data_IF_538274708058
#
_entry.id   IF_538274708058
#
_cell.length_a   1.000
_cell.length_b   1.000
_cell.length_c   1.000
_cell.angle_alpha   90.00
_cell.angle_beta   90.00
_cell.angle_gamma   90.00
#
_symmetry.space_group_name_H-M   'P 1'
#
loop_
_entity.id
_entity.type
_entity.pdbx_description
1 polymer ?
#
# COMPACT_ATOMS: atom_id res chain seq x y z
N UNK A 1 8.67 -15.18 -31.25
CA UNK A 1 9.12 -15.22 -30.01
C UNK A 1 7.81 -16.14 -29.73
N UNK A 2 8.54 -16.77 -28.89
CA UNK A 2 7.89 -18.19 -27.98
C UNK A 2 8.09 -17.44 -26.70
N UNK A 3 6.92 -17.57 -25.73
CA UNK A 3 7.05 -16.98 -24.45
C UNK A 3 5.92 -18.13 -23.55
N UNK A 4 6.90 -18.59 -22.37
CA UNK A 4 6.59 -19.70 -21.85
C UNK A 4 6.15 -18.73 -20.52
N UNK A 5 4.65 -18.96 -20.03
CA UNK A 5 4.18 -18.38 -18.40
C UNK A 5 3.48 -19.30 -17.90
N UNK A 6 3.47 -19.22 -16.73
CA UNK A 6 2.58 -20.02 -15.82
C UNK A 6 3.65 -20.55 -14.40
N UNK A 7 3.32 -21.62 -14.13
CA UNK A 7 4.05 -22.03 -12.41
C UNK A 7 5.41 -22.18 -13.13
N UNK A 8 6.25 -22.65 -12.07
CA UNK A 8 8.21 -23.70 -12.08
C UNK A 8 8.05 -24.26 -11.22
N UNK A 9 7.92 -25.59 -11.35
CA UNK A 9 8.25 -26.33 -10.40
C UNK A 9 9.49 -26.18 -9.84
N UNK A 10 10.66 -25.54 -10.36
CA UNK A 10 11.64 -25.26 -9.66
C UNK A 10 11.61 -24.27 -8.48
N UNK A 11 10.26 -23.23 -8.21
CA UNK A 11 10.08 -22.48 -7.20
C UNK A 11 10.55 -22.71 -5.69
N UNK A 12 11.63 -21.83 -5.16
CA UNK A 12 11.61 -21.99 -3.68
C UNK A 12 10.87 -21.11 -3.01
N UNK A 13 10.81 -21.26 -1.44
CA UNK A 13 10.21 -20.66 -0.83
C UNK A 13 11.05 -19.34 -0.69
N UNK A 14 9.73 -18.07 -0.83
CA UNK A 14 10.21 -16.83 -0.55
C UNK A 14 10.97 -16.89 1.08
N UNK A 15 11.90 -16.17 1.26
CA UNK A 15 12.38 -15.43 2.60
C UNK A 15 12.21 -14.16 3.17
N UNK A 16 11.69 -13.85 4.08
CA UNK A 16 11.54 -12.38 4.89
C UNK A 16 12.19 -12.51 6.20
N UNK A 17 13.38 -11.58 6.47
CA UNK A 17 14.05 -11.41 7.56
C UNK A 17 13.39 -9.75 7.89
N UNK A 18 12.45 -9.81 8.99
CA UNK A 18 12.35 -8.65 9.93
C UNK A 18 12.79 -8.20 11.36
N UNK A 19 12.63 -7.02 11.40
CA UNK A 19 13.19 -6.91 13.00
C UNK A 19 12.40 -5.85 13.20
N UNK A 20 12.19 -5.50 14.60
CA UNK A 20 11.44 -4.18 15.19
C UNK A 20 12.12 -3.54 16.31
N UNK A 21 12.45 -2.51 16.32
CA UNK A 21 13.12 -2.02 17.66
C UNK A 21 11.50 -0.77 18.20
N UNK A 22 11.16 -1.26 19.48
CA UNK A 22 10.11 -0.02 20.30
C UNK A 22 10.38 0.44 21.53
N UNK A 23 10.27 2.04 21.44
CA UNK A 23 10.89 2.09 22.71
C UNK A 23 9.58 2.85 23.11
N UNK A 24 8.90 3.04 24.14
CA UNK A 24 7.56 3.69 24.65
C UNK A 24 8.36 4.15 25.99
N UNK A 25 7.62 5.52 26.20
CA UNK A 25 8.14 6.18 27.15
C UNK A 25 7.17 7.13 28.13
N UNK A 26 6.97 7.43 29.28
CA UNK A 26 6.17 7.44 30.05
C UNK A 26 6.41 9.34 30.60
N UNK A 27 6.27 10.35 29.68
CA UNK A 27 7.45 11.08 30.52
C UNK A 27 6.40 11.37 32.08
N UNK A 28 6.94 12.08 33.07
CA UNK A 28 5.96 12.37 34.63
C UNK A 28 5.31 13.25 34.14
N UNK A 29 6.05 14.24 33.08
CA UNK A 29 5.27 15.77 33.31
C UNK A 29 4.38 15.67 32.64
N UNK A 30 3.63 14.38 31.95
CA UNK A 30 2.65 14.05 31.14
C UNK A 30 1.88 12.79 31.70
N UNK A 31 1.11 13.12 33.00
CA UNK A 31 0.52 12.50 34.05
C UNK A 31 -0.61 11.37 33.37
N UNK A 32 -0.26 9.74 33.27
CA UNK A 32 -0.80 9.06 32.21
C UNK A 32 -1.00 8.96 30.59
N UNK A 33 0.42 9.96 30.43
CA UNK A 33 0.86 9.74 29.06
C UNK A 33 1.83 9.07 28.59
N UNK A 34 1.81 8.77 27.19
CA UNK A 34 2.50 7.81 26.43
C UNK A 34 3.27 8.21 25.25
N UNK A 35 4.44 8.17 25.02
CA UNK A 35 5.37 8.43 23.58
C UNK A 35 5.76 6.95 23.08
N UNK A 36 5.79 7.03 22.16
CA UNK A 36 6.31 5.59 21.48
C UNK A 36 6.90 5.50 19.86
N UNK A 37 7.87 5.00 19.90
CA UNK A 37 8.70 5.36 18.66
C UNK A 37 9.37 3.83 18.28
N UNK A 38 8.60 2.99 17.10
CA UNK A 38 9.26 2.31 16.81
C UNK A 38 9.60 2.07 15.19
N UNK A 39 10.94 1.32 15.75
CA UNK A 39 11.46 1.53 13.61
C UNK A 39 11.25 0.23 13.08
N UNK A 40 11.02 -0.13 12.30
CA UNK A 40 10.98 -1.75 11.61
C UNK A 40 12.08 -1.67 10.39
N UNK A 41 12.50 -2.91 10.31
CA UNK A 41 13.30 -3.23 8.66
C UNK A 41 12.69 -4.57 8.19
N UNK A 42 12.44 -4.24 6.91
CA UNK A 42 11.86 -5.57 5.97
C UNK A 42 12.59 -6.07 5.06
N UNK A 43 13.34 -7.06 5.08
CA UNK A 43 14.09 -7.72 3.62
C UNK A 43 13.20 -9.00 3.27
N UNK A 44 12.67 -9.24 2.14
CA UNK A 44 12.21 -10.24 1.33
C UNK A 44 13.82 -10.23 0.33
N UNK A 45 13.57 -12.00 0.17
CA UNK A 45 15.13 -12.39 -0.91
C UNK A 45 13.75 -13.34 -1.65
N UNK A 46 14.54 -13.26 -2.85
CA UNK A 46 13.69 -14.72 -3.88
C UNK A 46 12.00 -14.39 -4.05
N UNK A 47 11.76 -13.15 -3.94
CA UNK A 47 9.92 -12.81 -4.49
C UNK A 47 10.05 -13.73 -5.74
N UNK A 48 9.07 -14.15 -5.46
CA UNK A 48 8.21 -14.97 -6.71
C UNK A 48 7.69 -14.27 -7.52
N UNK A 49 7.90 -13.90 -9.07
CA UNK A 49 7.38 -13.33 -9.92
C UNK A 49 7.79 -13.46 -11.36
N UNK A 50 6.93 -13.48 -12.18
CA UNK A 50 7.47 -13.32 -13.95
C UNK A 50 8.54 -12.52 -13.95
N UNK A 51 9.71 -12.80 -14.43
CA UNK A 51 10.73 -11.84 -14.82
C UNK A 51 10.18 -10.32 -16.14
N UNK A 52 9.29 -10.64 -16.73
CA UNK A 52 8.65 -9.52 -17.79
C UNK A 52 7.36 -8.67 -17.45
N UNK A 53 7.36 -7.72 -16.77
CA UNK A 53 6.23 -7.16 -16.59
C UNK A 53 6.14 -6.13 -18.18
N UNK A 54 6.72 -5.83 -19.26
CA UNK A 54 6.20 -5.76 -20.48
C UNK A 54 7.74 -6.45 -21.17
N UNK A 55 7.34 -7.01 -22.70
CA UNK A 55 8.08 -8.09 -23.57
C UNK A 55 8.68 -7.00 -24.27
N UNK A 56 9.13 -5.72 -24.55
CA UNK A 56 9.26 -4.90 -25.15
C UNK A 56 10.96 -4.78 -24.50
N UNK A 57 11.85 -5.21 -25.09
CA UNK A 57 13.49 -4.57 -25.19
C UNK A 57 14.19 -5.84 -24.44
N UNK A 58 13.26 -6.85 -23.44
CA UNK A 58 14.07 -8.31 -23.35
C UNK A 58 14.63 -8.65 -24.24
N UNK A 59 14.84 -9.20 -25.45
CA UNK A 59 15.63 -9.68 -26.47
C UNK A 59 17.20 -8.87 -26.07
N UNK A 60 16.76 -7.87 -25.89
CA UNK A 60 18.48 -7.00 -25.73
C UNK A 60 18.92 -6.81 -25.01
N UNK A 61 18.30 -7.02 -23.74
CA UNK A 61 18.74 -6.52 -22.50
C UNK A 61 19.43 -7.64 -21.72
N UNK A 62 20.73 -7.09 -21.30
CA UNK A 62 21.49 -8.01 -20.69
C UNK A 62 21.12 -8.83 -19.44
N UNK A 63 20.17 -7.87 -19.21
CA UNK A 63 19.63 -8.95 -17.50
C UNK A 63 18.82 -9.73 -17.74
N UNK A 64 18.17 -10.78 -18.86
CA UNK A 64 17.58 -11.59 -19.30
C UNK A 64 18.12 -12.53 -19.94
N UNK A 65 19.68 -12.45 -19.61
CA UNK A 65 20.46 -13.97 -21.25
C UNK A 65 19.94 -15.05 -20.43
N UNK A 66 19.83 -15.00 -19.07
CA UNK A 66 19.91 -16.50 -18.68
C UNK A 66 18.13 -16.61 -18.90
N UNK A 67 17.21 -16.36 -19.18
CA UNK A 67 16.02 -15.82 -19.22
C UNK A 67 15.50 -16.37 -21.16
N UNK A 68 15.90 -16.22 -21.84
CA UNK A 68 16.61 -16.05 -23.51
C UNK A 68 17.14 -16.92 -23.79
N UNK A 69 16.80 -17.27 -25.03
CA UNK A 69 17.38 -18.34 -25.65
C UNK A 69 17.36 -17.82 -27.00
N UNK A 70 18.08 -17.25 -27.59
CA UNK A 70 18.09 -16.99 -28.84
C UNK A 70 18.27 -18.04 -30.37
N UNK A 71 17.94 -17.92 -31.10
CA UNK A 71 17.80 -18.55 -32.42
C UNK A 71 18.08 -20.13 -31.67
N UNK A 72 16.91 -20.40 -31.07
CA UNK A 72 16.41 -22.05 -30.64
C UNK A 72 16.39 -23.01 -31.91
N UNK A 73 16.86 -24.01 -32.04
CA UNK A 73 17.00 -24.98 -33.20
C UNK A 73 15.17 -25.01 -33.57
N UNK A 74 14.95 -25.78 -34.59
CA UNK A 74 13.39 -26.19 -34.75
C UNK A 74 13.07 -27.15 -33.93
N UNK A 75 13.42 -28.11 -33.58
CA UNK A 75 13.91 -29.07 -32.60
C UNK A 75 13.16 -28.80 -30.96
N UNK A 76 13.97 -27.87 -30.35
CA UNK A 76 13.91 -27.34 -29.18
C UNK A 76 12.62 -26.28 -29.18
N UNK A 77 12.43 -25.77 -30.31
CA UNK A 77 10.72 -25.16 -30.56
C UNK A 77 9.58 -26.21 -30.42
N UNK A 78 9.60 -27.20 -31.14
CA UNK A 78 8.76 -28.21 -31.28
C UNK A 78 8.90 -28.94 -29.68
N UNK A 79 9.75 -29.17 -28.84
CA UNK A 79 9.82 -29.72 -27.97
C UNK A 79 9.11 -28.65 -26.52
N UNK A 80 9.11 -27.34 -27.04
CA UNK A 80 8.94 -26.92 -26.09
C UNK A 80 7.10 -27.02 -26.31
N UNK A 81 6.92 -26.36 -27.30
CA UNK A 81 5.49 -27.01 -28.08
C UNK A 81 4.49 -28.44 -27.33
N UNK A 82 5.61 -29.25 -27.74
CA UNK A 82 4.63 -30.64 -27.50
C UNK A 82 4.53 -30.58 -25.59
N UNK A 83 5.47 -30.01 -24.69
CA UNK A 83 5.47 -30.02 -23.81
C UNK A 83 4.18 -29.72 -23.08
N UNK A 84 3.30 -29.00 -23.84
CA UNK A 84 2.31 -28.16 -23.54
C UNK A 84 1.13 -28.78 -24.14
N UNK A 85 1.35 -29.84 -24.55
CA UNK A 85 0.43 -30.80 -25.71
C UNK A 85 0.00 -29.60 -26.86
N UNK A 86 0.83 -29.21 -26.94
CA UNK A 86 0.57 -28.23 -28.37
C UNK A 86 -0.27 -26.89 -27.96
N UNK A 87 -0.69 -26.54 -26.64
CA UNK A 87 -1.78 -25.65 -26.64
C UNK A 87 -1.17 -24.34 -26.34
N UNK A 88 -1.11 -23.38 -27.62
CA UNK A 88 -0.34 -22.32 -27.44
C UNK A 88 -1.32 -20.90 -27.98
N UNK A 89 -1.54 -20.18 -27.34
CA UNK A 89 -1.79 -19.01 -27.31
C UNK A 89 -1.41 -18.14 -28.52
N UNK A 90 -1.58 -18.03 -29.93
CA UNK A 90 -1.28 -17.48 -31.16
C UNK A 90 -1.98 -15.82 -31.28
N UNK A 91 -1.11 -14.99 -30.46
CA UNK A 91 -1.38 -13.69 -30.29
C UNK A 91 -0.62 -12.93 -32.40
N UNK A 92 0.28 -13.56 -32.55
CA UNK A 92 0.74 -12.75 -33.79
C UNK A 92 -0.37 -13.42 -35.20
N UNK A 93 -1.09 -14.01 -34.83
CA UNK A 93 -2.34 -14.68 -35.93
C UNK A 93 -1.64 -14.94 -36.98
N UNK A 94 -0.35 -15.56 -36.91
CA UNK A 94 0.05 -16.51 -38.16
C UNK A 94 0.26 -17.51 -37.58
N UNK A 95 -0.01 -19.23 -38.11
CA UNK A 95 0.07 -20.95 -38.31
C UNK A 95 1.77 -20.73 -37.42
N UNK A 96 2.00 -21.61 -36.68
CA UNK A 96 2.98 -22.17 -35.47
C UNK A 96 4.29 -22.73 -36.57
N UNK A 97 5.01 -21.84 -36.93
CA UNK A 97 5.98 -22.97 -37.76
C UNK A 97 7.74 -22.68 -36.74
N UNK A 98 8.20 -23.80 -36.38
CA UNK A 98 9.81 -24.00 -35.49
C UNK A 98 10.52 -22.81 -36.39
N UNK A 99 10.58 -23.26 -37.24
CA UNK A 99 11.92 -22.15 -37.99
C UNK A 99 11.72 -20.71 -38.15
N UNK A 100 10.42 -20.44 -37.92
CA UNK A 100 10.00 -18.49 -37.71
C UNK A 100 10.44 -18.30 -36.15
N UNK A 101 10.60 -19.08 -35.41
CA UNK A 101 10.96 -18.88 -33.82
C UNK A 101 12.19 -18.31 -33.57
N UNK A 102 12.84 -17.11 -33.55
CA UNK A 102 13.43 -16.29 -33.56
C UNK A 102 14.13 -16.48 -31.57
N UNK A 103 13.34 -16.72 -30.65
CA UNK A 103 14.17 -16.68 -29.92
C UNK A 103 12.82 -17.39 -28.86
N UNK A 104 13.06 -17.89 -27.58
CA UNK A 104 12.55 -18.45 -26.63
C UNK A 104 12.46 -17.68 -25.03
N UNK A 105 11.40 -17.37 -24.57
CA UNK A 105 11.43 -16.53 -23.57
C UNK A 105 10.91 -17.38 -22.37
N UNK A 106 11.51 -17.31 -21.39
CA UNK A 106 10.93 -18.04 -19.64
C UNK A 106 10.46 -16.80 -18.96
N UNK A 107 9.41 -16.89 -19.57
CA UNK A 107 8.39 -15.36 -18.08
C UNK A 107 7.51 -16.43 -17.43
N UNK A 108 8.19 -17.97 -16.52
CA UNK A 108 7.15 -18.27 -15.56
C UNK A 108 7.67 -18.15 -14.53
N UNK A 109 7.12 -18.15 -13.52
CA UNK A 109 7.53 -17.48 -12.13
C UNK A 109 9.04 -17.66 -11.53
N UNK A 110 9.52 -16.83 -11.09
CA UNK A 110 11.06 -17.17 -11.21
C UNK A 110 11.25 -16.53 -9.08
N UNK A 111 12.35 -17.36 -8.71
CA UNK A 111 12.12 -16.35 -7.07
C UNK A 111 13.64 -15.07 -7.84
N UNK A 112 13.07 -14.26 -7.80
CA UNK A 112 13.99 -13.20 -8.65
C UNK A 112 14.67 -12.04 -7.86
N UNK A 113 13.21 -11.27 -7.36
CA UNK A 113 12.95 -9.98 -6.54
C UNK A 113 13.36 -9.79 -5.00
N UNK A 114 14.35 -9.17 -5.12
CA UNK A 114 14.24 -8.44 -3.93
C UNK A 114 13.36 -7.17 -3.38
N UNK A 115 12.75 -7.17 -2.00
CA UNK A 115 12.20 -6.29 -1.94
C UNK A 115 12.38 -5.68 -0.06
N UNK A 116 12.69 -4.48 0.02
CA UNK A 116 13.39 -3.61 0.62
C UNK A 116 12.14 -2.77 1.29
N UNK A 117 11.78 -2.94 2.58
CA UNK A 117 11.31 -1.43 3.21
C UNK A 117 10.87 -1.24 5.00
N UNK A 118 11.35 -0.37 4.78
CA UNK A 118 12.23 0.05 6.23
C UNK A 118 11.28 1.23 6.81
N UNK A 119 11.04 1.98 8.31
CA UNK A 119 10.51 3.11 8.64
C UNK A 119 10.08 3.38 10.13
N UNK A 120 9.86 3.81 10.37
CA UNK A 120 9.60 4.67 11.67
C UNK A 120 8.08 4.95 11.62
N UNK A 121 7.20 4.52 12.80
CA UNK A 121 6.21 4.52 13.88
C UNK A 121 6.41 5.17 14.60
N UNK A 122 5.45 6.71 15.22
CA UNK A 122 5.50 7.55 16.07
C UNK A 122 4.29 7.40 17.02
N UNK A 123 4.07 7.47 17.93
CA UNK A 123 2.35 7.72 18.46
C UNK A 123 2.44 8.36 19.82
N UNK A 124 1.86 9.04 19.96
CA UNK A 124 1.60 9.99 21.19
C UNK A 124 -0.32 9.63 22.03
N UNK A 125 0.04 9.62 23.14
CA UNK A 125 -1.35 9.67 24.10
C UNK A 125 -1.03 10.54 25.26
N UNK A 126 -1.67 11.96 25.36
CA UNK A 126 -1.59 12.57 26.65
C UNK A 126 -3.27 12.68 27.19
N UNK A 127 -4.01 11.86 28.34
CA UNK A 127 -5.12 12.36 28.62
C UNK A 127 -4.82 13.62 29.47
N UNK A 128 -5.45 14.74 29.62
CA UNK A 128 -5.65 15.80 30.61
C UNK A 128 -6.36 15.55 31.18
N UNK A 129 -6.72 16.43 32.13
CA UNK A 129 -8.15 16.30 33.35
C UNK A 129 -8.21 18.09 33.32
N UNK A 130 -9.69 18.25 33.10
CA UNK A 130 -9.90 19.79 33.11
C UNK A 130 -10.72 20.24 34.70
N UNK A 131 -10.73 19.01 35.43
CA UNK A 131 -11.54 18.70 36.59
C UNK A 131 -13.08 18.99 36.21
N UNK A 132 -14.46 20.46 36.85
CA UNK A 132 -15.23 20.36 35.98
C UNK A 132 -15.62 21.10 34.54
N UNK A 133 -14.68 21.02 33.74
CA UNK A 133 -14.68 21.48 32.26
C UNK A 133 -14.50 19.86 31.27
N UNK A 134 -14.19 18.75 32.19
CA UNK A 134 -14.43 17.17 31.72
C UNK A 134 -12.87 17.12 31.40
N UNK A 135 -12.42 16.37 30.55
CA UNK A 135 -11.76 15.29 29.92
C UNK A 135 -11.39 15.48 28.42
N UNK A 136 -9.99 15.53 28.45
CA UNK A 136 -9.67 15.93 26.81
C UNK A 136 -8.34 14.43 27.09
N UNK A 137 -8.24 13.75 25.45
CA UNK A 137 -7.43 13.25 25.25
C UNK A 137 -6.76 14.04 23.95
N UNK A 138 -5.71 13.78 24.06
CA UNK A 138 -4.92 14.12 22.69
C UNK A 138 -4.18 12.75 22.02
N UNK A 139 -3.92 12.31 21.09
CA UNK A 139 -3.86 11.24 20.53
C UNK A 139 -3.03 11.43 19.00
N UNK A 140 -2.18 11.53 18.84
CA UNK A 140 -1.61 11.86 17.64
C UNK A 140 -0.75 10.23 17.10
N UNK A 141 -0.28 9.67 15.84
CA UNK A 141 0.14 9.34 15.23
C UNK A 141 0.91 9.25 13.85
N UNK A 142 1.92 8.69 13.58
CA UNK A 142 2.45 8.89 12.19
C UNK A 142 3.49 8.01 11.90
N UNK A 143 3.19 7.80 10.09
CA UNK A 143 4.27 6.94 10.13
C UNK A 143 4.94 7.38 8.66
N UNK A 144 6.43 7.23 8.52
CA UNK A 144 7.58 7.48 7.63
C UNK A 144 7.92 6.10 7.31
N UNK A 145 7.65 5.67 5.51
CA UNK A 145 8.25 4.76 4.94
C UNK A 145 9.09 4.58 3.59
N UNK A 146 9.99 4.33 3.65
CA UNK A 146 10.70 3.94 2.35
C UNK A 146 10.37 2.40 2.14
N UNK A 147 10.51 2.44 0.81
CA UNK A 147 10.31 0.76 -0.07
C UNK A 147 11.22 0.62 -1.29
N UNK A 148 12.33 -0.16 -1.71
CA UNK A 148 12.42 -0.47 -2.71
C UNK A 148 12.04 -2.20 -3.21
N UNK A 149 11.85 -2.26 -4.63
CA UNK A 149 12.13 -3.27 -5.49
C UNK A 149 13.24 -3.47 -6.20
N UNK A 150 14.15 -4.51 -6.45
CA UNK A 150 14.95 -4.91 -7.48
C UNK A 150 14.23 -6.04 -7.95
N UNK A 151 13.96 -5.90 -9.64
CA UNK A 151 12.61 -7.45 -10.20
C UNK A 151 13.62 -8.72 -10.68
N UNK A 152 15.14 -8.27 -11.03
CA UNK A 152 15.86 -8.89 -11.22
C UNK A 152 17.06 -8.77 -10.64
N UNK A 153 17.68 -10.02 -10.63
CA UNK A 153 19.54 -9.68 -10.07
C UNK A 153 20.22 -9.28 -11.04
N UNK A 154 21.11 -8.06 -10.24
CA UNK A 154 21.51 -7.32 -11.61
C UNK A 154 21.20 -5.73 -11.87
N UNK A 155 20.00 -6.10 -11.84
CA UNK A 155 18.85 -4.70 -12.60
C UNK A 155 18.97 -3.43 -11.24
N UNK A 156 18.64 -2.57 -11.72
CA UNK A 156 18.66 -0.69 -10.94
C UNK A 156 17.52 -1.14 -9.81
N UNK A 157 17.77 -0.48 -8.59
CA UNK A 157 16.67 -0.54 -7.92
C UNK A 157 15.70 0.07 -7.57
N UNK A 158 14.40 -0.05 -8.09
CA UNK A 158 13.40 1.31 -8.13
C UNK A 158 12.65 1.37 -6.61
N UNK A 159 12.60 2.78 -6.26
CA UNK A 159 12.24 3.19 -4.87
C UNK A 159 10.53 3.33 -5.41
N UNK A 160 9.99 2.53 -4.55
CA UNK A 160 8.49 1.97 -4.32
C UNK A 160 7.61 3.23 -3.08
N UNK A 161 7.58 3.44 -2.46
CA UNK A 161 7.37 4.12 -1.14
C UNK A 161 7.31 5.78 -1.92
N UNK A 162 6.44 6.39 -1.91
CA UNK A 162 6.48 7.58 -2.53
C UNK A 162 6.74 7.86 -3.79
N UNK A 163 6.07 6.71 -4.62
CA UNK A 163 5.29 6.23 -5.94
C UNK A 163 4.02 6.07 -6.14
N UNK A 164 3.29 6.53 -7.22
CA UNK A 164 2.33 6.57 -7.44
C UNK A 164 1.53 5.06 -7.32
N UNK A 165 0.54 4.75 -6.72
CA UNK A 165 -0.03 3.49 -6.53
C UNK A 165 0.95 2.78 -5.46
N UNK A 166 1.88 3.24 -4.70
CA UNK A 166 2.27 3.19 -3.65
C UNK A 166 2.24 3.35 -2.58
N UNK A 167 2.84 3.54 -0.99
CA UNK A 167 2.28 3.69 -0.16
C UNK A 167 3.47 5.53 -0.26
N UNK A 168 2.61 6.50 -0.20
CA UNK A 168 3.48 7.37 0.07
C UNK A 168 4.31 7.29 1.36
N UNK A 169 5.21 8.45 1.53
CA UNK A 169 6.50 8.18 2.41
C UNK A 169 6.01 8.71 4.20
N UNK A 170 4.95 9.84 3.82
CA UNK A 170 4.33 9.91 5.50
C UNK A 170 2.72 10.04 5.30
N UNK A 171 2.27 9.08 6.45
CA UNK A 171 0.69 9.35 6.56
C UNK A 171 0.81 9.65 8.70
N UNK A 172 -0.04 10.23 8.53
CA UNK A 172 -0.39 11.21 10.23
C UNK A 172 -2.12 10.86 10.30
N UNK A 173 -2.12 11.10 11.39
CA UNK A 173 -3.45 11.47 12.12
C UNK A 173 -3.13 11.70 13.50
N UNK A 174 -4.23 12.89 13.89
CA UNK A 174 -4.12 13.56 15.19
C UNK A 174 -5.99 13.44 15.65
N UNK A 175 -5.75 13.30 16.55
CA UNK A 175 -7.19 13.47 17.09
C UNK A 175 -7.19 14.33 18.68
N UNK A 176 -8.42 14.81 19.10
CA UNK A 176 -8.69 15.60 20.32
C UNK A 176 -10.09 15.07 20.56
N UNK A 177 -9.87 14.16 21.78
CA UNK A 177 -11.59 14.00 22.04
C UNK A 177 -11.90 14.69 23.38
N UNK A 178 -12.68 15.19 23.46
CA UNK A 178 -13.16 16.12 24.67
C UNK A 178 -14.70 15.42 24.95
N UNK A 179 -14.73 14.79 26.56
CA UNK A 179 -15.75 14.27 27.17
C UNK A 179 -15.98 15.55 28.14
N UNK A 180 -16.99 15.63 28.50
CA UNK A 180 -17.63 15.60 29.52
C UNK A 180 -19.46 15.95 29.69
N UNK A 181 -19.30 14.53 31.07
CA UNK A 181 -20.60 13.80 31.22
C UNK A 181 -20.99 12.81 29.87
N UNK A 182 -22.09 13.04 29.62
CA UNK A 182 -22.73 12.25 28.79
C UNK A 182 -22.10 12.89 26.59
N UNK A 183 -21.74 14.09 26.78
CA UNK A 183 -20.91 14.36 25.46
C UNK A 183 -19.88 13.92 25.78
N UNK A 184 -19.49 13.68 24.22
CA UNK A 184 -17.66 13.84 23.31
C UNK A 184 -17.81 14.22 22.21
N UNK A 185 -16.98 15.21 21.98
CA UNK A 185 -16.36 16.26 20.86
C UNK A 185 -15.18 15.38 20.15
N UNK A 186 -15.47 15.06 19.15
CA UNK A 186 -13.90 14.16 18.76
C UNK A 186 -13.61 14.83 16.91
N UNK A 187 -12.53 16.03 17.22
CA UNK A 187 -12.49 16.77 15.70
C UNK A 187 -11.04 15.62 15.91
N UNK A 188 -10.93 15.23 14.45
CA UNK A 188 -9.32 14.52 13.85
C UNK A 188 -9.17 14.76 12.18
N UNK A 189 -8.02 15.36 12.47
CA UNK A 189 -6.89 15.48 11.36
C UNK A 189 -6.57 14.32 11.15
N UNK A 190 -6.47 14.30 9.39
CA UNK A 190 -5.76 13.39 8.48
C UNK A 190 -5.22 13.74 7.54
N UNK A 191 -3.92 13.30 7.56
CA UNK A 191 -2.51 13.48 6.56
C UNK A 191 -2.03 11.92 6.10
N UNK A 192 -1.88 12.17 4.62
CA UNK A 192 -1.85 11.86 3.27
C UNK A 192 -0.93 12.15 2.85
N UNK A 193 0.55 12.14 2.52
CA UNK A 193 1.50 12.41 2.07
C UNK A 193 1.48 12.36 0.50
N UNK A 194 1.91 13.26 -0.49
CA UNK A 194 1.84 13.47 -2.23
C UNK A 194 3.34 12.50 -2.32
N UNK A 195 2.67 11.71 -3.60
CA UNK A 195 3.64 10.93 -4.27
C UNK A 195 4.17 11.32 -5.89
N UNK A 196 4.93 10.80 -6.34
CA UNK A 196 5.58 11.21 -7.56
C UNK A 196 4.72 10.13 -8.15
N UNK A 197 4.11 11.12 -9.91
CA UNK A 197 3.46 10.14 -10.81
C UNK A 197 4.93 9.65 -11.69
N UNK A 198 5.34 8.55 -11.35
CA UNK A 198 6.55 8.15 -12.20
C UNK A 198 6.19 7.86 -13.91
N UNK A 199 5.77 8.01 -14.55
CA UNK A 199 4.65 7.59 -15.81
C UNK A 199 5.29 9.20 -16.29
N UNK A 200 4.33 9.99 -15.60
CA UNK A 200 4.49 11.43 -16.38
C UNK A 200 5.37 12.80 -15.72
N UNK A 201 6.10 12.01 -14.84
CA UNK A 201 6.83 12.79 -14.02
C UNK A 201 6.98 13.96 -13.29
N UNK A 202 5.45 13.93 -12.43
CA UNK A 202 4.89 14.90 -11.74
C UNK A 202 4.44 14.54 -10.69
N UNK A 203 4.59 15.51 -9.73
CA UNK A 203 4.40 15.50 -8.34
C UNK A 203 2.64 15.39 -8.35
N UNK A 204 2.28 14.39 -7.11
CA UNK A 204 0.34 14.33 -7.09
C UNK A 204 0.40 14.72 -5.80
N UNK A 205 0.39 15.88 -5.28
CA UNK A 205 0.11 16.43 -4.08
C UNK A 205 -0.85 15.69 -3.03
N UNK A 206 -0.26 15.70 -1.47
CA UNK A 206 -1.27 15.13 -0.84
C UNK A 206 -2.11 15.28 0.07
N UNK A 207 -2.62 14.68 0.55
CA UNK A 207 -4.17 15.30 0.93
C UNK A 207 -4.48 15.56 2.78
N UNK A 208 -4.89 16.64 3.43
CA UNK A 208 -5.41 16.70 5.01
C UNK A 208 -6.79 16.98 5.01
N UNK A 209 -7.64 16.11 5.32
CA UNK A 209 -8.81 16.21 5.66
C UNK A 209 -9.20 15.91 6.68
N UNK A 210 -10.28 16.95 7.57
CA UNK A 210 -10.39 17.37 8.94
C UNK A 210 -12.13 16.16 9.00
N UNK A 211 -12.11 15.86 10.08
CA UNK A 211 -13.45 15.14 10.68
C UNK A 211 -13.96 15.36 11.75
N UNK A 212 -14.89 15.28 12.19
CA UNK A 212 -15.41 15.55 13.85
C UNK A 212 -16.93 14.90 13.84
N UNK A 213 -16.77 14.18 15.23
CA UNK A 213 -17.55 13.46 15.46
C UNK A 213 -18.00 13.46 16.88
N UNK A 214 -19.43 13.83 16.92
CA UNK A 214 -19.93 14.40 18.34
C UNK A 214 -20.77 13.27 18.88
N UNK A 215 -20.90 12.94 19.81
CA UNK A 215 -21.68 11.55 20.37
C UNK A 215 -21.84 12.33 22.01
N UNK A 216 -23.71 11.71 21.99
CA UNK A 216 -24.15 11.63 23.23
C UNK A 216 -24.54 10.70 23.23
N UNK A 217 -23.81 10.19 24.73
CA UNK A 217 -24.28 8.92 25.71
C UNK A 217 -24.57 8.80 26.86
N UNK A 218 -25.55 9.08 27.23
CA UNK A 218 -26.15 9.36 29.13
C UNK A 218 -26.09 7.98 29.45
N UNK A 219 -24.80 7.90 30.63
CA UNK A 219 -25.52 6.23 30.94
C UNK A 219 -26.00 6.37 32.74
N UNK A 220 -26.59 5.58 33.10
CA UNK A 220 -27.35 5.45 33.99
C UNK A 220 -26.52 4.05 34.78
N UNK A 221 -25.72 5.26 36.14
CA UNK A 221 -24.76 4.48 36.46
C UNK A 221 -25.09 2.93 37.03
N UNK A 222 -26.67 2.79 37.44
CA UNK A 222 -27.15 1.28 37.74
C UNK A 222 -27.39 0.47 36.81
N UNK A 223 -28.11 0.97 35.75
CA UNK A 223 -28.22 -0.33 34.60
C UNK A 223 -27.68 -0.10 33.32
N UNK A 224 -26.54 1.09 33.12
CA UNK A 224 -25.95 1.03 31.68
C UNK A 224 -27.04 1.27 30.79
N UNK A 225 -28.70 1.32 30.96
CA UNK A 225 -29.38 1.52 29.69
C UNK A 225 -29.41 3.08 29.85
N UNK A 226 -29.59 3.13 28.35
CA UNK A 226 -29.36 4.68 27.48
C UNK A 226 -29.27 4.53 26.17
N UNK A 227 -29.39 5.69 25.76
CA UNK A 227 -29.65 6.31 24.21
C UNK A 227 -28.00 6.28 23.92
N UNK A 228 -27.49 5.77 22.83
CA UNK A 228 -26.35 6.52 22.22
C UNK A 228 -26.06 7.04 20.86
N UNK A 229 -26.35 8.21 20.92
CA UNK A 229 -26.45 9.06 19.73
C UNK A 229 -25.32 9.36 18.99
N UNK A 230 -24.57 9.12 17.58
CA UNK A 230 -23.48 10.10 17.67
C UNK A 230 -23.71 10.80 16.23
N UNK A 231 -23.36 12.12 15.42
CA UNK A 231 -23.38 12.61 14.21
C UNK A 231 -21.94 13.06 14.10
N UNK A 232 -21.79 12.50 12.58
CA UNK A 232 -20.40 12.11 12.57
C UNK A 232 -20.75 12.90 11.07
N UNK A 233 -19.21 13.74 10.72
CA UNK A 233 -18.78 14.60 9.61
C UNK A 233 -17.41 14.26 9.31
N UNK A 234 -17.59 13.21 7.99
CA UNK A 234 -15.98 13.03 7.41
C UNK A 234 -15.50 14.15 6.56
N UNK A 235 -14.63 14.46 6.08
CA UNK A 235 -13.95 15.34 5.08
C UNK A 235 -14.67 16.86 4.99
N UNK A 236 -15.06 17.38 6.64
CA UNK A 236 -15.79 18.60 6.59
C UNK A 236 -15.23 19.14 5.51
N UNK A 237 -13.98 19.36 4.91
CA UNK A 237 -14.03 20.53 4.10
C UNK A 237 -13.85 20.07 2.62
N UNK A 238 -14.68 18.76 2.54
CA UNK A 238 -14.73 18.66 0.95
C UNK A 238 -13.71 18.19 0.04
N UNK A 239 -12.66 17.72 0.56
CA UNK A 239 -11.25 17.99 0.32
C UNK A 239 -11.11 16.80 -1.12
N UNK A 240 -10.71 17.14 -2.33
CA UNK A 240 -10.84 15.46 -3.34
C UNK A 240 -9.27 16.00 -3.77
N UNK A 241 -8.93 14.61 -3.39
CA UNK A 241 -7.34 14.03 -4.63
C UNK A 241 -6.80 14.39 -5.13
N UNK A 242 -5.75 14.85 -6.09
CA UNK A 242 -5.47 15.41 -7.05
C UNK A 242 -5.68 14.69 -7.98
N UNK A 243 -5.75 15.33 -9.03
CA UNK A 243 -5.96 14.92 -10.47
C UNK A 243 -4.87 14.28 -11.20
N UNK A 244 -4.86 13.03 -12.16
CA UNK A 244 -3.82 12.66 -12.60
C UNK A 244 -4.45 12.43 -14.01
N UNK A 245 -3.03 12.13 -14.81
CA UNK A 245 -3.64 11.75 -15.99
C UNK A 245 -3.50 10.28 -15.98
N UNK A 246 -3.98 9.32 -15.91
CA UNK A 246 -4.06 7.85 -15.98
C UNK A 246 -3.32 7.35 -17.08
N UNK A 247 -2.70 6.45 -16.94
CA UNK A 247 -1.68 5.77 -17.88
C UNK A 247 -2.51 5.12 -18.91
N UNK A 248 -3.99 4.30 -18.73
CA UNK A 248 -4.77 3.89 -19.34
C UNK A 248 -6.30 4.14 -19.53
N UNK A 249 -7.37 3.97 -20.13
CA UNK A 249 -8.57 4.47 -19.98
C UNK A 249 -8.76 3.79 -18.86
N UNK A 250 -8.97 2.71 -17.86
CA UNK A 250 -9.33 1.68 -16.95
C UNK A 250 -8.99 2.39 -15.91
N UNK A 251 -8.22 3.11 -15.52
CA UNK A 251 -7.51 3.78 -14.39
C UNK A 251 -7.96 5.13 -14.05
N UNK A 252 -8.77 5.01 -12.88
CA UNK A 252 -9.54 6.32 -12.33
C UNK A 252 -8.21 7.50 -12.12
N UNK A 253 -8.78 8.88 -12.68
CA UNK A 253 -7.80 9.75 -12.99
C UNK A 253 -7.47 10.42 -11.39
N UNK A 254 -7.21 9.88 -10.41
CA UNK A 254 -6.12 10.14 -9.16
C UNK A 254 -6.09 8.53 -8.50
N UNK A 255 -4.89 9.12 -7.76
CA UNK A 255 -4.00 8.01 -7.30
C UNK A 255 -5.50 6.88 -6.10
N UNK A 256 -5.80 5.82 -6.45
CA UNK A 256 -6.91 5.31 -5.71
C UNK A 256 -6.01 4.42 -4.62
N UNK A 257 -5.24 3.77 -4.69
CA UNK A 257 -4.87 3.25 -3.97
C UNK A 257 -3.86 4.05 -2.50
N UNK A 258 -4.28 5.17 -2.98
CA UNK A 258 -3.77 6.24 -1.42
C UNK A 258 -4.82 6.90 -1.00
N UNK A 259 -5.57 7.26 -1.86
CA UNK A 259 -6.82 8.93 -1.68
C UNK A 259 -8.00 8.22 -1.98
N UNK A 260 -9.21 8.42 -1.01
CA UNK A 260 -10.52 8.27 -1.66
C UNK A 260 -10.96 9.44 -2.41
N UNK A 261 -12.04 9.00 -2.99
CA UNK A 261 -12.54 9.98 -4.25
C UNK A 261 -13.49 10.89 -2.91
N UNK A 262 -14.18 9.77 -2.12
CA UNK A 262 -15.50 10.04 -1.24
C UNK A 262 -15.20 11.46 -0.61
N UNK A 263 -15.84 12.21 -0.93
CA UNK A 263 -16.14 13.91 -0.10
C UNK A 263 -16.35 13.82 1.22
N UNK A 264 -17.13 14.93 0.77
CA UNK A 264 -17.79 14.78 2.91
C UNK A 264 -18.94 13.71 2.83
N UNK A 265 -18.86 13.08 4.04
CA UNK A 265 -19.81 12.24 4.63
C UNK A 265 -20.80 12.43 5.91
N UNK A 266 -21.67 12.46 5.46
CA UNK A 266 -22.29 12.81 7.01
C UNK A 266 -23.51 11.75 7.38
N UNK A 267 -23.19 11.49 8.56
CA UNK A 267 -23.71 10.23 8.95
C UNK A 267 -24.57 10.43 10.74
N UNK A 268 -25.11 9.46 10.94
CA UNK A 268 -26.21 9.75 11.71
C UNK A 268 -25.99 8.23 12.46
N UNK A 269 -25.95 7.97 13.57
CA UNK A 269 -26.02 6.90 14.03
C UNK A 269 -26.51 6.91 15.84
N UNK A 270 -27.68 6.03 15.83
CA UNK A 270 -28.78 5.80 17.22
C UNK A 270 -28.49 4.30 17.31
N UNK A 271 -28.30 4.17 19.03
CA UNK A 271 -28.35 3.13 19.72
C UNK A 271 -28.81 2.94 20.87
N UNK A 272 -30.21 2.10 21.81
CA UNK A 272 -30.55 1.88 22.24
C UNK A 272 -29.96 0.61 23.20
N UNK A 273 -29.44 1.05 24.59
CA UNK A 273 -28.99 0.05 25.47
C UNK A 273 -30.51 -0.02 26.34
N UNK A 274 -30.73 -1.57 26.68
CA UNK A 274 -32.06 -1.80 27.33
C UNK A 274 -31.48 -2.42 28.91
#
# INVERSE_FOLDING_TARGET
VLVRNGGNPDLKPERARTWTTTIRIHPGILRGGSITASYFNVRYRGRIQAPLGTSSGALTNPLYTDLVTLAPTTSQSDALVASVGGAITNVAGRPYNAANVIAIFDNRYHNLALLAAEGLDLGASMPVDLGTAGQISLNGSASYITSSQVNISGAARIDRAGSIYNPPHWRGRFDLAWRKGAVTVTPVANFVGGVLDTTNKVPVYGITTFDLTIRFAPSDKDTQAGWDVAFTVLNIGNRMPARIVPADFYYPPYDSANYSIQGRYIGLAVGKRW
#
